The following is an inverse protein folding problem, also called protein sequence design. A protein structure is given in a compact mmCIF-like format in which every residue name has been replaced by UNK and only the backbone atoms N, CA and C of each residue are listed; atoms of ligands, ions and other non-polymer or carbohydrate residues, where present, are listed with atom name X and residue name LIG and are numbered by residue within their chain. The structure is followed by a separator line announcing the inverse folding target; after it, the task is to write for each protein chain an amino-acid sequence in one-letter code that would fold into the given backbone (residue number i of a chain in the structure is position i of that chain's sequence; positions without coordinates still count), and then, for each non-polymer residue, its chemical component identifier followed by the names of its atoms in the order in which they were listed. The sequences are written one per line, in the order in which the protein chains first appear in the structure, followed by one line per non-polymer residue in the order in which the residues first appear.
data_IF_192062697443
#
_entry.id   IF_192062697443
#
_cell.length_a   1.000
_cell.length_b   1.000
_cell.length_c   1.000
_cell.angle_alpha   90.00
_cell.angle_beta   90.00
_cell.angle_gamma   90.00
#
_symmetry.space_group_name_H-M   'P 1'
#
loop_
_entity.id
_entity.type
_entity.pdbx_description
1 polymer ?
#
# COMPACT_ATOMS: atom_id res chain seq x y z
N UNK A 1 -11.92 50.97 -111.43
CA UNK A 1 -12.34 49.84 -110.88
C UNK A 1 -11.90 49.28 -109.94
N UNK A 2 -12.45 49.53 -108.25
CA UNK A 2 -13.47 48.24 -107.78
C UNK A 2 -12.65 47.10 -107.32
N UNK A 3 -12.95 47.21 -106.23
CA UNK A 3 -13.63 46.53 -105.19
C UNK A 3 -13.62 46.13 -103.80
N UNK A 4 -13.84 46.27 -102.76
CA UNK A 4 -14.00 45.41 -101.78
C UNK A 4 -13.60 46.03 -100.16
N UNK A 5 -14.47 46.24 -99.35
CA UNK A 5 -14.02 45.99 -97.94
C UNK A 5 -13.76 44.64 -97.31
N UNK A 6 -13.04 45.15 -96.33
CA UNK A 6 -13.34 44.19 -94.31
C UNK A 6 -12.26 44.55 -93.73
N UNK A 7 -12.89 44.85 -92.36
CA UNK A 7 -11.85 45.32 -91.25
C UNK A 7 -11.62 43.93 -90.59
N UNK A 8 -10.67 43.76 -90.12
CA UNK A 8 -10.10 43.18 -88.27
C UNK A 8 -9.58 43.25 -88.02
N UNK A 9 -9.38 44.03 -86.20
CA UNK A 9 -9.34 43.20 -84.86
C UNK A 9 -7.61 43.98 -84.89
N UNK A 10 -7.64 45.03 -83.98
CA UNK A 10 -6.83 45.42 -82.51
C UNK A 10 -6.37 44.22 -82.09
N UNK A 11 -4.80 44.11 -81.71
CA UNK A 11 -4.83 43.01 -80.86
C UNK A 11 -4.32 43.77 -79.47
N UNK A 12 -5.17 43.80 -78.09
CA UNK A 12 -5.22 43.98 -76.82
C UNK A 12 -4.00 43.66 -76.36
N UNK A 13 -4.18 44.56 -75.45
CA UNK A 13 -2.27 44.50 -74.67
C UNK A 13 -2.36 43.87 -73.44
N UNK A 14 -1.11 42.67 -72.92
CA UNK A 14 -1.10 41.52 -71.97
C UNK A 14 -1.49 42.42 -71.00
N UNK A 15 -2.10 41.54 -70.16
CA UNK A 15 -2.30 41.83 -68.56
C UNK A 15 -1.11 42.13 -68.01
N UNK A 16 -0.90 43.01 -67.31
CA UNK A 16 -0.49 43.15 -66.21
C UNK A 16 -0.04 42.23 -64.74
N UNK A 17 0.65 41.70 -63.92
CA UNK A 17 0.71 40.34 -63.13
C UNK A 17 0.00 41.27 -61.74
N UNK A 18 -1.28 40.33 -61.43
CA UNK A 18 -2.05 41.61 -60.52
C UNK A 18 -1.18 41.14 -58.82
N UNK A 19 -0.45 42.33 -58.20
CA UNK A 19 0.20 41.90 -57.18
C UNK A 19 -0.42 41.35 -56.03
N UNK A 20 -2.08 41.26 -55.79
CA UNK A 20 -2.97 40.57 -54.89
C UNK A 20 -2.91 39.22 -54.82
N UNK A 21 -2.27 38.83 -55.94
CA UNK A 21 -2.39 37.58 -56.12
C UNK A 21 -1.36 36.84 -56.18
N UNK A 22 0.03 37.49 -55.98
CA UNK A 22 0.90 36.94 -55.20
C UNK A 22 1.05 36.79 -53.75
N UNK A 23 0.30 38.09 -53.46
CA UNK A 23 0.32 38.32 -51.67
C UNK A 23 -0.93 37.24 -51.55
N UNK A 24 -2.05 36.65 -52.03
CA UNK A 24 -2.13 35.68 -51.52
C UNK A 24 -1.87 34.22 -51.98
N UNK A 25 -1.14 34.08 -52.65
CA UNK A 25 -0.29 33.05 -52.83
C UNK A 25 0.91 32.77 -51.81
N UNK A 26 1.42 33.87 -51.01
CA UNK A 26 2.24 34.50 -50.12
C UNK A 26 1.84 33.50 -48.60
N UNK A 27 0.51 34.02 -48.30
CA UNK A 27 -0.18 33.85 -47.49
C UNK A 27 -0.57 32.42 -47.51
N UNK A 28 -1.13 31.69 -48.32
CA UNK A 28 -1.12 30.44 -48.52
C UNK A 28 -0.08 29.80 -48.28
N UNK A 29 0.77 29.61 -49.04
CA UNK A 29 2.38 28.99 -48.32
C UNK A 29 2.73 29.43 -47.01
N UNK A 30 2.52 30.56 -46.18
CA UNK A 30 2.81 30.70 -45.10
C UNK A 30 1.23 29.72 -44.09
N UNK A 31 0.45 30.02 -44.57
CA UNK A 31 -0.56 29.16 -43.65
C UNK A 31 -0.33 27.14 -44.47
N UNK A 32 0.06 26.70 -45.25
CA UNK A 32 0.47 25.70 -46.04
C UNK A 32 1.56 25.03 -44.85
N UNK A 33 2.77 26.07 -45.00
CA UNK A 33 3.63 26.13 -44.19
C UNK A 33 3.88 25.76 -42.64
N UNK A 34 3.06 26.72 -42.15
CA UNK A 34 2.41 26.43 -40.66
C UNK A 34 1.62 25.43 -39.97
N UNK A 35 0.80 25.11 -41.22
CA UNK A 35 0.14 23.64 -40.91
C UNK A 35 1.06 22.16 -40.99
N UNK A 36 1.93 22.69 -42.03
CA UNK A 36 2.93 20.85 -42.00
C UNK A 36 3.89 21.57 -40.79
N UNK A 37 4.11 22.49 -40.84
CA UNK A 37 5.10 22.88 -39.26
C UNK A 37 4.34 22.29 -37.66
N UNK A 38 3.01 22.99 -37.87
CA UNK A 38 2.15 22.47 -36.68
C UNK A 38 2.30 20.84 -36.48
N UNK A 39 1.73 20.43 -37.47
CA UNK A 39 1.80 18.27 -37.84
C UNK A 39 2.74 17.90 -37.36
N UNK A 40 4.85 18.26 -37.61
CA UNK A 40 5.59 18.21 -37.64
C UNK A 40 6.44 17.85 -36.18
N UNK A 41 5.46 19.34 -35.17
CA UNK A 41 5.76 19.75 -34.07
C UNK A 41 5.23 18.79 -33.27
N UNK A 42 4.11 18.91 -33.60
CA UNK A 42 3.07 17.83 -32.52
C UNK A 42 3.27 15.99 -32.69
N UNK A 43 4.21 15.90 -33.92
CA UNK A 43 4.43 14.52 -34.00
C UNK A 43 5.87 14.14 -33.72
N UNK A 44 6.63 15.23 -33.39
CA UNK A 44 8.16 14.92 -33.24
C UNK A 44 8.89 15.70 -32.04
N UNK A 45 8.21 16.59 -31.41
CA UNK A 45 8.11 17.46 -30.46
C UNK A 45 6.86 17.52 -29.48
N UNK A 46 6.45 16.55 -28.90
CA UNK A 46 5.15 16.69 -28.20
C UNK A 46 4.91 17.57 -26.83
N UNK A 47 4.03 18.73 -26.79
CA UNK A 47 4.46 19.61 -25.94
C UNK A 47 2.93 19.28 -25.11
N UNK A 48 2.68 19.55 -23.62
CA UNK A 48 1.39 19.70 -23.08
C UNK A 48 1.81 20.58 -22.34
N UNK A 49 0.33 21.23 -22.20
CA UNK A 49 0.54 22.25 -21.17
C UNK A 49 -0.54 21.27 -20.02
N UNK A 50 -1.17 20.52 -20.03
CA UNK A 50 -2.21 20.03 -19.50
C UNK A 50 -1.15 18.82 -18.69
N UNK A 51 0.10 19.38 -17.63
CA UNK A 51 0.60 18.61 -16.85
C UNK A 51 0.56 18.58 -15.61
N UNK A 52 0.33 18.09 -14.24
CA UNK A 52 0.54 18.41 -12.92
C UNK A 52 1.67 17.88 -12.13
N UNK A 53 1.89 18.46 -11.40
CA UNK A 53 2.92 17.32 -10.04
C UNK A 53 2.17 16.92 -9.01
N UNK A 54 2.39 15.52 -9.32
CA UNK A 54 1.53 14.59 -8.49
C UNK A 54 2.76 14.25 -7.44
N UNK A 55 2.26 14.05 -6.20
CA UNK A 55 3.40 13.13 -4.78
C UNK A 55 2.04 11.91 -4.13
N UNK A 56 2.99 11.50 -3.46
CA UNK A 56 2.25 10.19 -2.95
C UNK A 56 1.34 11.12 -1.36
N UNK A 57 -0.17 10.89 -1.32
CA UNK A 57 -0.72 11.40 -0.36
C UNK A 57 -1.17 10.35 0.60
N UNK A 58 -0.52 10.49 1.65
CA UNK A 58 -0.89 9.30 2.82
C UNK A 58 -2.06 9.62 3.67
N UNK A 59 -3.11 9.34 3.77
CA UNK A 59 -4.12 9.69 5.12
C UNK A 59 -3.87 9.33 6.38
N UNK A 60 -3.33 10.10 7.27
CA UNK A 60 -3.13 9.42 8.71
C UNK A 60 -4.19 9.44 9.08
N UNK A 61 -4.37 8.33 9.69
CA UNK A 61 -5.31 7.59 10.98
C UNK A 61 -4.62 7.31 12.31
N UNK A 62 -5.90 7.49 12.99
CA UNK A 62 -5.48 6.83 14.02
C UNK A 62 -5.41 4.97 14.10
N UNK A 63 -4.31 4.48 14.62
CA UNK A 63 -4.53 3.17 14.52
C UNK A 63 -5.46 2.65 15.61
N UNK A 64 -5.22 3.20 17.04
CA UNK A 64 -6.23 2.87 17.90
C UNK A 64 -7.17 4.16 18.23
N UNK A 65 -8.65 3.71 18.99
CA UNK A 65 -9.71 4.49 18.93
C UNK A 65 -9.43 5.35 20.14
N UNK A 66 -9.31 6.83 20.52
CA UNK A 66 -9.78 7.64 21.58
C UNK A 66 -9.57 8.93 21.87
N UNK A 67 -9.66 9.79 22.74
CA UNK A 67 -9.55 10.90 23.02
C UNK A 67 -8.15 11.57 22.55
N UNK A 68 -7.58 12.40 21.38
CA UNK A 68 -6.47 12.90 21.34
C UNK A 68 -6.09 14.21 22.65
N UNK A 69 -5.03 13.84 23.18
CA UNK A 69 -4.62 14.25 24.63
C UNK A 69 -3.09 15.22 23.91
N UNK A 70 -2.56 15.09 23.29
CA UNK A 70 -1.41 15.95 22.16
C UNK A 70 -1.44 15.87 20.75
N UNK A 71 -1.21 16.94 20.32
CA UNK A 71 -0.59 17.08 18.96
C UNK A 71 0.56 17.99 18.73
N UNK A 72 1.55 17.12 18.05
CA UNK A 72 2.75 17.66 17.99
C UNK A 72 3.66 18.10 17.11
N UNK A 73 2.53 18.19 15.85
CA UNK A 73 2.65 18.85 14.63
C UNK A 73 1.09 19.59 14.03
N UNK A 74 1.99 20.94 13.43
CA UNK A 74 1.20 21.81 12.93
C UNK A 74 1.23 21.55 11.47
N UNK A 75 0.01 22.13 10.77
CA UNK A 75 -0.23 22.46 8.86
C UNK A 75 0.75 23.18 8.56
N UNK A 76 1.24 22.46 7.65
CA UNK A 76 2.46 22.39 6.79
C UNK A 76 3.76 22.33 7.12
N UNK A 77 4.43 21.44 8.17
CA UNK A 77 5.01 21.15 8.82
C UNK A 77 5.63 19.97 8.25
N UNK A 78 7.62 19.67 7.66
CA UNK A 78 7.84 19.00 7.46
C UNK A 78 8.14 17.94 8.34
N UNK A 79 8.06 17.03 8.36
CA UNK A 79 8.23 15.61 9.36
C UNK A 79 8.90 14.47 8.66
N UNK A 80 10.17 14.08 9.47
CA UNK A 80 10.84 12.98 9.43
C UNK A 80 9.63 11.80 9.50
N UNK A 81 10.30 10.59 9.06
CA UNK A 81 9.92 8.87 8.92
C UNK A 81 10.35 8.80 10.54
N UNK A 82 9.17 8.26 11.80
CA UNK A 82 9.23 7.89 12.98
C UNK A 82 8.90 9.25 13.93
N UNK A 83 8.75 10.39 13.32
CA UNK A 83 8.89 11.49 14.17
C UNK A 83 7.07 11.26 14.76
N UNK A 84 6.67 11.23 16.05
CA UNK A 84 5.70 11.62 17.12
C UNK A 84 4.66 12.76 16.38
N UNK A 85 3.68 12.07 15.63
CA UNK A 85 2.43 13.13 15.11
C UNK A 85 1.14 13.50 16.22
N UNK A 86 0.62 12.72 17.10
CA UNK A 86 0.23 13.00 17.83
C UNK A 86 -0.22 11.97 18.84
N UNK A 87 -1.14 11.72 20.11
CA UNK A 87 -1.09 10.71 21.05
C UNK A 87 -2.28 10.56 21.18
N UNK A 88 -2.98 9.50 21.95
CA UNK A 88 -4.19 9.11 21.83
C UNK A 88 -4.69 8.79 23.56
N UNK A 89 -5.13 9.11 24.33
CA UNK A 89 -5.14 8.60 26.16
C UNK A 89 -5.15 7.32 25.67
N UNK A 90 -3.59 7.12 26.83
CA UNK A 90 -3.08 5.52 26.77
C UNK A 90 -3.99 4.95 27.89
N UNK A 91 -4.58 5.56 29.13
CA UNK A 91 -5.28 5.04 30.36
C UNK A 91 -6.15 3.96 30.02
N UNK A 92 -7.12 3.50 29.25
CA UNK A 92 -7.71 2.63 29.02
C UNK A 92 -6.90 1.33 28.62
N UNK A 93 -5.82 1.24 27.40
CA UNK A 93 -4.96 0.65 27.23
C UNK A 93 -3.96 -0.11 27.95
N UNK A 94 -3.40 1.22 29.05
CA UNK A 94 -2.32 0.68 30.14
C UNK A 94 -3.33 -0.44 30.54
N UNK A 95 -4.46 0.00 31.13
CA UNK A 95 -5.42 -0.75 32.08
C UNK A 95 -5.55 -1.97 31.51
N UNK A 96 -5.84 -2.21 29.82
CA UNK A 96 -6.07 -3.48 29.03
C UNK A 96 -4.27 -4.33 29.10
N UNK A 97 -3.01 -3.65 29.37
CA UNK A 97 -2.37 -4.56 29.41
C UNK A 97 -1.81 -4.90 30.71
N UNK A 98 -2.26 -4.14 31.95
CA UNK A 98 -2.12 -4.83 32.75
C UNK A 98 -2.86 -6.12 33.29
N UNK A 99 -4.49 -5.87 32.77
CA UNK A 99 -5.61 -6.97 33.20
C UNK A 99 -4.84 -8.15 32.11
N UNK A 100 -4.15 -8.09 30.98
CA UNK A 100 -3.76 -8.79 30.39
C UNK A 100 -2.48 -9.80 30.66
N UNK A 101 -1.88 -9.19 31.75
CA UNK A 101 -0.47 -9.55 31.88
C UNK A 101 -0.94 -10.39 33.26
N UNK A 102 -2.16 -10.21 34.27
CA UNK A 102 -2.41 -10.56 35.38
C UNK A 102 -3.24 -12.32 34.96
N UNK A 103 -3.95 -12.14 33.60
CA UNK A 103 -4.75 -13.31 33.19
C UNK A 103 -3.12 -14.07 32.76
N UNK A 104 -2.43 -13.68 32.29
CA UNK A 104 -1.11 -14.49 31.51
C UNK A 104 -0.42 -15.27 32.95
N UNK A 105 -0.55 -14.24 34.08
CA UNK A 105 0.45 -14.90 35.39
C UNK A 105 -0.74 -16.12 35.98
N UNK A 106 -1.99 -15.70 35.31
CA UNK A 106 -2.98 -16.42 36.11
C UNK A 106 -2.90 -17.91 35.72
N UNK A 107 -2.95 -17.81 34.04
CA UNK A 107 -2.94 -19.14 33.70
C UNK A 107 -1.56 -19.74 33.45
N UNK A 108 -0.45 -18.89 33.77
CA UNK A 108 0.66 -19.70 34.31
C UNK A 108 0.91 -20.56 35.66
N UNK A 109 0.26 -19.35 36.75
CA UNK A 109 0.44 -20.42 38.08
C UNK A 109 -0.78 -21.82 38.01
N UNK A 110 -2.04 -21.84 36.74
CA UNK A 110 -2.68 -22.58 36.95
C UNK A 110 -1.83 -24.17 36.25
N UNK A 111 -1.03 -23.95 35.44
CA UNK A 111 -0.64 -25.10 34.38
C UNK A 111 0.22 -25.57 35.39
N UNK A 112 1.27 -24.53 36.48
CA UNK A 112 1.74 -25.21 37.26
C UNK A 112 1.07 -25.86 38.04
N UNK A 113 0.01 -25.60 38.73
CA UNK A 113 -0.58 -25.98 39.36
C UNK A 113 -1.08 -27.83 38.72
N UNK A 114 -1.64 -27.80 37.52
CA UNK A 114 -2.14 -29.33 36.53
C UNK A 114 -0.89 -29.98 36.63
N UNK A 115 0.69 -29.33 36.27
CA UNK A 115 1.67 -29.74 36.48
C UNK A 115 2.19 -30.74 37.76
N UNK A 116 1.48 -30.19 38.94
CA UNK A 116 2.00 -30.47 40.18
C UNK A 116 0.64 -31.94 40.41
N UNK A 117 -0.74 -31.79 39.80
CA UNK A 117 -1.15 -32.70 39.54
C UNK A 117 -1.12 -33.96 39.46
N UNK A 118 -0.31 -33.31 37.85
CA UNK A 118 -0.06 -35.13 36.91
C UNK A 118 1.13 -35.44 37.85
N UNK A 119 2.37 -34.79 38.63
CA UNK A 119 3.33 -35.38 39.23
C UNK A 119 2.40 -36.40 40.51
N UNK A 120 1.21 -36.06 40.85
CA UNK A 120 0.76 -36.22 42.23
C UNK A 120 0.09 -37.89 41.97
N UNK A 121 -0.12 -37.98 40.47
CA UNK A 121 -1.31 -39.01 39.95
C UNK A 121 -0.23 -40.08 39.35
N UNK A 122 0.83 -39.44 39.18
CA UNK A 122 1.74 -40.56 38.36
C UNK A 122 2.68 -41.11 39.76
N UNK A 123 2.91 -40.50 40.63
CA UNK A 123 2.60 -41.29 42.18
C UNK A 123 1.91 -42.38 42.60
N UNK A 124 0.97 -41.99 42.35
CA UNK A 124 -0.24 -43.01 42.56
C UNK A 124 -0.17 -44.01 41.52
N UNK A 125 0.02 -43.65 40.54
CA UNK A 125 0.24 -44.83 39.84
C UNK A 125 1.78 -45.77 39.76
N UNK A 126 2.49 -45.19 40.09
CA UNK A 126 3.43 -46.04 41.26
C UNK A 126 2.95 -46.78 42.05
N UNK A 127 2.41 -46.60 43.37
CA UNK A 127 2.18 -47.02 44.56
C UNK A 127 1.04 -48.07 44.08
N UNK A 128 0.21 -48.32 42.64
CA UNK A 128 -0.63 -49.37 42.45
C UNK A 128 0.00 -50.19 41.72
N UNK A 129 1.23 -49.84 41.26
CA UNK A 129 2.07 -50.90 40.41
C UNK A 129 2.71 -51.44 41.48
N UNK A 130 3.16 -50.87 42.39
CA UNK A 130 3.91 -51.59 43.56
C UNK A 130 3.04 -52.65 43.62
N UNK A 131 1.59 -52.64 44.33
CA UNK A 131 0.38 -53.36 44.85
C UNK A 131 1.30 -54.39 43.72
N UNK A 132 0.59 -54.23 42.46
CA UNK A 132 0.70 -55.24 41.56
C UNK A 132 1.32 -56.21 41.62
N UNK A 133 2.76 -55.07 41.42
CA UNK A 133 3.90 -56.36 41.70
C UNK A 133 4.22 -57.49 42.72
N UNK A 134 3.47 -56.73 44.20
CA UNK A 134 3.39 -57.52 45.05
C UNK A 134 2.41 -58.77 44.88
N UNK A 135 1.39 -58.54 44.45
CA UNK A 135 0.52 -59.85 44.35
C UNK A 135 0.68 -60.60 43.22
N UNK A 136 1.11 -60.08 42.33
CA UNK A 136 2.01 -60.46 41.44
C UNK A 136 2.92 -61.94 41.87
N UNK A 137 3.89 -61.42 42.71
CA UNK A 137 5.06 -62.41 43.01
C UNK A 137 4.72 -63.69 44.61
N UNK A 138 3.12 -62.90 45.40
CA UNK A 138 2.31 -63.92 46.06
C UNK A 138 1.87 -64.86 45.19
N UNK A 139 1.20 -64.95 44.20
CA UNK A 139 0.15 -65.70 43.63
C UNK A 139 1.60 -66.70 42.74
N UNK A 140 2.80 -66.11 42.81
CA UNK A 140 3.71 -66.80 41.59
C UNK A 140 4.40 -67.79 42.86
N UNK A 141 4.66 -67.79 44.22
CA UNK A 141 5.08 -68.26 44.95
C UNK A 141 4.27 -68.83 45.54
N UNK A 142 2.97 -68.50 45.33
CA UNK A 142 1.67 -69.65 45.82
C UNK A 142 1.41 -70.73 45.28
N UNK A 143 1.93 -70.95 43.89
CA UNK A 143 1.62 -71.61 42.75
C UNK A 143 2.66 -72.69 42.58
N UNK A 144 3.61 -71.82 43.12
CA UNK A 144 5.36 -72.66 43.23
C UNK A 144 4.95 -73.58 44.18
N UNK A 145 4.51 -73.22 45.90
CA UNK A 145 4.07 -74.09 46.67
C UNK A 145 3.38 -75.22 46.34
N UNK A 146 2.26 -74.63 45.75
CA UNK A 146 1.15 -75.78 45.37
C UNK A 146 1.68 -77.04 44.59
N UNK A 147 2.32 -76.79 43.79
CA UNK A 147 2.70 -77.77 43.06
C UNK A 147 4.25 -77.79 43.55
N UNK A 148 5.05 -77.79 44.10
CA UNK A 148 5.90 -78.77 44.64
C UNK A 148 5.58 -79.37 45.86
N UNK A 149 4.73 -79.00 46.96
CA UNK A 149 4.30 -79.58 47.74
C UNK A 149 2.45 -79.72 48.33
N UNK A 150 2.37 -80.57 47.63
CA UNK A 150 0.81 -80.94 47.67
C UNK A 150 -0.13 -81.48 48.83
N UNK A 151 -0.83 -80.24 49.43
CA UNK A 151 -1.37 -80.40 50.64
C UNK A 151 -1.32 -79.50 51.61
N UNK A 152 0.11 -78.43 51.47
CA UNK A 152 0.40 -77.39 52.12
C UNK A 152 -0.36 -76.15 52.20
N UNK A 153 -1.26 -75.75 51.24
CA UNK A 153 -2.32 -74.75 51.12
C UNK A 153 -3.34 -75.44 50.27
N UNK A 154 -4.26 -74.26 50.66
CA UNK A 154 -5.98 -74.87 50.30
C UNK A 154 -6.19 -74.04 48.85
N UNK A 155 -6.85 -74.96 47.63
CA UNK A 155 -6.81 -74.16 46.85
C UNK A 155 -7.66 -72.65 46.77
N UNK A 156 -8.72 -72.32 47.99
CA UNK A 156 -9.39 -71.18 48.23
C UNK A 156 -8.56 -70.09 48.67
N UNK A 157 -7.10 -70.32 48.85
CA UNK A 157 -6.31 -69.34 49.18
C UNK A 157 -5.11 -69.14 47.95
N UNK A 158 -5.76 -69.95 46.89
CA UNK A 158 -4.83 -69.58 45.95
C UNK A 158 -6.05 -69.08 44.70
N UNK A 159 -7.10 -69.28 44.83
CA UNK A 159 -8.31 -68.41 44.26
C UNK A 159 -8.52 -67.27 45.10
N UNK A 160 -8.25 -67.14 45.65
CA UNK A 160 -8.29 -65.52 46.68
C UNK A 160 -6.90 -64.59 46.05
N UNK A 161 -5.94 -65.03 45.74
CA UNK A 161 -4.69 -64.51 45.54
C UNK A 161 -4.80 -64.12 44.01
N UNK A 162 -5.43 -65.10 43.16
CA UNK A 162 -5.66 -64.43 41.97
C UNK A 162 -6.99 -63.37 41.57
N UNK A 163 -7.65 -63.75 42.65
CA UNK A 163 -8.66 -62.37 42.63
C UNK A 163 -8.13 -61.32 43.19
N UNK A 164 -7.25 -61.11 44.06
CA UNK A 164 -6.39 -59.88 44.24
C UNK A 164 -5.36 -59.40 43.31
N UNK A 165 -4.57 -60.15 42.78
CA UNK A 165 -3.64 -59.90 41.60
C UNK A 165 -4.83 -59.53 40.09
N UNK A 166 -5.99 -59.10 40.11
CA UNK A 166 -6.75 -58.93 39.37
C UNK A 166 -7.38 -57.47 39.75
N UNK A 167 -7.83 -57.43 40.50
CA UNK A 167 -8.47 -56.57 41.43
C UNK A 167 -6.97 -55.72 41.57
N UNK A 168 -5.87 -56.04 41.52
CA UNK A 168 -4.50 -54.68 41.38
C UNK A 168 -4.38 -54.74 40.06
N UNK A 169 -4.57 -54.89 39.32
CA UNK A 169 -4.29 -55.11 37.42
C UNK A 169 -5.54 -53.72 37.20
N UNK A 170 -6.23 -54.00 37.79
CA UNK A 170 -7.66 -53.20 37.61
C UNK A 170 -7.39 -51.60 38.04
N UNK A 171 -6.78 -51.65 39.27
CA UNK A 171 -6.32 -50.32 39.85
C UNK A 171 -5.02 -49.90 39.24
N UNK A 172 -4.19 -50.49 38.65
CA UNK A 172 -3.13 -50.01 37.54
C UNK A 172 -3.85 -49.47 36.33
N UNK A 173 -4.70 -50.00 35.45
CA UNK A 173 -5.12 -49.37 34.94
C UNK A 173 -6.19 -48.32 34.83
N UNK A 174 -6.62 -48.15 35.97
CA UNK A 174 -7.84 -46.87 36.80
C UNK A 174 -6.85 -45.72 36.69
N UNK A 175 -5.20 -45.61 37.25
CA UNK A 175 -4.13 -45.15 37.68
C UNK A 175 -3.89 -44.67 36.72
N UNK A 176 -3.74 -45.12 35.64
CA UNK A 176 -3.04 -44.87 34.24
C UNK A 176 -4.13 -43.94 33.75
N UNK A 177 -5.45 -44.10 33.73
CA UNK A 177 -6.76 -43.58 32.98
C UNK A 177 -6.40 -42.14 33.82
N UNK A 178 -5.94 -42.64 35.13
CA UNK A 178 -6.04 -41.11 35.71
C UNK A 178 -4.94 -39.80 35.75
N UNK A 179 -3.90 -40.84 35.26
CA UNK A 179 -2.76 -40.07 34.59
C UNK A 179 -3.18 -39.57 33.56
N UNK A 180 -3.04 -40.23 32.70
CA UNK A 180 -3.58 -39.14 31.18
C UNK A 180 -4.74 -38.54 31.28
N UNK A 181 -5.97 -38.28 32.09
CA UNK A 181 -6.65 -37.28 31.84
C UNK A 181 -5.93 -36.00 32.72
N UNK A 182 -5.19 -36.41 33.60
CA UNK A 182 -4.30 -34.97 34.57
C UNK A 182 -3.42 -34.32 33.21
N UNK A 183 -2.53 -35.02 32.34
CA UNK A 183 -1.81 -34.75 31.05
C UNK A 183 -2.52 -34.12 30.71
N UNK A 184 -4.16 -34.27 29.75
CA UNK A 184 -4.93 -34.19 28.64
C UNK A 184 -5.15 -32.70 29.37
N UNK A 185 -5.50 -32.34 30.54
CA UNK A 185 -5.54 -31.05 31.80
C UNK A 185 -4.69 -30.32 31.77
N UNK A 186 -3.30 -30.60 31.68
CA UNK A 186 -2.16 -29.86 31.66
C UNK A 186 -1.69 -29.25 30.20
N UNK A 187 -2.40 -30.23 29.39
CA UNK A 187 -2.36 -29.14 27.91
C UNK A 187 -1.23 -28.87 27.25
N UNK A 188 -0.13 -29.85 27.39
CA UNK A 188 1.50 -29.89 27.38
C UNK A 188 2.07 -29.21 27.92
N UNK A 189 3.53 -29.27 27.76
CA UNK A 189 4.55 -28.40 28.38
C UNK A 189 4.58 -26.60 28.41
N UNK A 190 4.45 -25.98 29.51
CA UNK A 190 4.50 -24.33 29.44
C UNK A 190 4.82 -23.87 27.97
N UNK A 191 5.81 -24.32 27.27
CA UNK A 191 5.83 -23.76 26.17
C UNK A 191 5.11 -23.80 25.15
N UNK A 192 4.36 -25.07 25.20
CA UNK A 192 2.87 -25.44 23.95
C UNK A 192 1.99 -25.38 24.04
N UNK A 193 1.89 -24.95 25.48
CA UNK A 193 0.28 -24.73 26.07
C UNK A 193 -0.65 -24.02 25.83
N UNK A 194 -1.66 -24.10 24.90
CA UNK A 194 -2.13 -23.38 24.28
C UNK A 194 -3.15 -22.43 24.96
N UNK A 195 -3.62 -22.58 26.45
CA UNK A 195 -3.86 -21.30 26.97
C UNK A 195 -2.65 -20.28 27.38
N UNK A 196 -2.07 -20.61 27.90
CA UNK A 196 -0.64 -19.59 27.86
C UNK A 196 -0.21 -19.02 26.90
N UNK A 197 -0.29 -19.99 25.42
CA UNK A 197 0.06 -18.73 24.56
C UNK A 197 -1.20 -17.77 23.86
N UNK A 198 -1.62 -18.27 24.06
CA UNK A 198 -3.48 -17.61 24.19
C UNK A 198 -3.33 -16.20 25.05
N UNK A 199 -2.99 -16.14 26.17
CA UNK A 199 -2.68 -15.62 27.59
C UNK A 199 -1.52 -14.47 27.08
N UNK A 200 -0.59 -15.09 26.30
CA UNK A 200 0.45 -14.22 25.94
C UNK A 200 0.39 -13.78 24.83
N UNK A 201 -0.25 -13.86 23.59
CA UNK A 201 -0.58 -13.44 22.23
C UNK A 201 -1.72 -11.97 23.03
N UNK A 202 -2.63 -12.30 23.64
CA UNK A 202 -3.19 -11.27 23.91
C UNK A 202 -3.01 -10.21 25.22
N UNK A 203 -1.62 -10.84 25.58
CA UNK A 203 -0.53 -9.42 26.47
C UNK A 203 -0.30 -8.76 25.06
N UNK A 204 0.78 -9.22 24.06
CA UNK A 204 0.92 -8.89 23.09
C UNK A 204 -0.24 -7.57 22.34
N UNK A 205 -0.96 -8.00 22.25
CA UNK A 205 -2.49 -7.49 21.38
C UNK A 205 -2.35 -5.99 22.23
N UNK A 206 -2.20 -6.41 23.72
CA UNK A 206 -2.21 -5.03 24.15
C UNK A 206 -1.23 -4.39 24.36
N UNK A 207 0.03 -4.75 24.61
CA UNK A 207 0.61 -3.53 24.26
C UNK A 207 1.07 -3.38 23.22
N UNK A 208 0.56 -4.03 22.26
CA UNK A 208 0.97 -3.09 20.60
C UNK A 208 -0.42 -2.27 20.66
N UNK A 209 -1.59 -2.31 20.89
CA UNK A 209 -2.58 -1.56 21.45
C UNK A 209 -2.40 -0.16 21.75
N UNK A 210 -1.64 -0.50 22.88
CA UNK A 210 -0.93 0.52 23.67
C UNK A 210 0.43 1.64 23.16
N UNK A 211 1.04 0.87 22.48
CA UNK A 211 2.09 1.16 21.79
C UNK A 211 1.32 2.00 20.46
N UNK A 212 0.29 1.94 19.74
CA UNK A 212 -0.70 2.73 19.00
C UNK A 212 -1.06 3.47 19.17
N UNK A 213 -1.36 4.25 20.83
CA UNK A 213 -1.52 5.49 20.76
C UNK A 213 -0.90 6.50 20.54
N UNK A 214 0.44 6.04 20.57
CA UNK A 214 1.26 7.60 19.56
C UNK A 214 1.63 6.89 18.43
N UNK A 215 0.92 8.17 17.55
CA UNK A 215 0.94 7.97 16.08
C UNK A 215 2.03 8.85 15.47
N UNK A 216 2.68 7.74 14.92
CA UNK A 216 4.38 7.98 14.46
C UNK A 216 3.82 8.45 12.54
N UNK A 217 4.55 9.24 12.18
CA UNK A 217 5.05 9.33 10.45
C UNK A 217 5.77 7.80 9.94
N UNK A 218 5.08 7.49 9.29
CA UNK A 218 5.95 5.85 8.48
C UNK A 218 6.49 6.72 7.57
N UNK A 219 6.56 7.76 6.89
CA UNK A 219 7.26 8.35 5.90
C UNK A 219 7.89 9.70 6.08
N UNK A 220 8.79 10.45 5.44
CA UNK A 220 9.27 11.63 5.81
C UNK A 220 8.02 12.87 4.97
N UNK A 221 8.03 13.45 5.21
CA UNK A 221 6.87 13.93 4.70
C UNK A 221 6.24 15.45 5.03
N UNK A 222 5.81 16.52 3.77
CA UNK A 222 4.80 17.46 4.72
C UNK A 222 3.55 17.17 5.55
N UNK A 223 3.04 17.48 6.13
CA UNK A 223 1.84 17.36 6.95
C UNK A 223 0.91 18.50 6.26
N UNK A 224 -0.45 18.12 6.08
CA UNK A 224 -1.71 19.00 5.46
C UNK A 224 -2.68 18.37 6.19
N UNK A 225 -4.36 19.21 5.84
CA UNK A 225 -5.16 19.24 6.38
C UNK A 225 -5.14 18.66 7.75
N UNK A 226 -4.71 19.10 9.12
CA UNK A 226 -5.16 19.19 9.95
C UNK A 226 -6.20 19.02 10.22
N UNK A 227 -6.84 17.67 10.92
CA UNK A 227 -8.07 18.02 11.60
C UNK A 227 -8.23 17.74 12.81
N UNK A 228 -7.63 17.31 13.69
CA UNK A 228 -7.35 17.56 14.64
C UNK A 228 -7.05 18.17 15.73
N UNK A 229 -7.47 18.48 17.21
CA UNK A 229 -6.82 18.88 18.56
C UNK A 229 -7.16 18.18 19.16
N UNK A 230 -6.16 18.60 20.49
CA UNK A 230 -6.48 18.64 22.20
C UNK A 230 -7.74 18.40 22.61
N UNK A 231 -8.57 17.09 23.10
CA UNK A 231 -9.44 16.99 23.22
C UNK A 231 -10.41 16.55 22.07
N UNK A 232 -10.39 16.36 20.59
CA UNK A 232 -11.52 15.55 20.08
C UNK A 232 -10.75 14.03 19.85
N UNK A 233 -11.90 13.58 19.38
CA UNK A 233 -12.31 11.79 19.11
C UNK A 233 -11.70 11.27 18.08
N UNK A 234 -10.41 10.47 18.15
CA UNK A 234 -10.16 9.80 16.94
C UNK A 234 -10.49 8.87 17.02
N UNK A 235 -11.02 7.82 15.49
CA UNK A 235 -11.84 6.82 15.22
C UNK A 235 -10.76 6.08 14.94
N UNK A 236 -10.39 4.92 15.14
CA UNK A 236 -9.55 3.66 14.36
C UNK A 236 -9.83 3.69 13.26
N UNK A 237 -8.73 3.67 12.27
CA UNK A 237 -9.02 4.41 10.71
C UNK A 237 -9.17 5.38 9.89
N UNK A 238 -10.07 6.20 11.14
CA UNK A 238 -10.14 7.05 10.08
C UNK A 238 -8.80 8.21 10.06
N UNK A 239 -8.70 9.26 8.94
CA UNK A 239 -7.99 9.99 8.80
C UNK A 239 -7.75 11.48 9.22
N UNK A 240 -6.98 11.95 9.81
CA UNK A 240 -7.34 12.72 11.20
C UNK A 240 -6.11 13.77 10.47
N UNK A 241 -5.04 13.60 9.55
CA UNK A 241 -4.14 14.27 9.07
C UNK A 241 -4.09 13.57 7.73
N UNK A 242 -3.61 14.39 6.81
CA UNK A 242 -2.38 14.13 5.53
C UNK A 242 -1.39 14.50 5.45
N UNK A 243 -0.38 12.94 4.83
CA UNK A 243 1.12 12.66 4.68
C UNK A 243 1.23 13.65 3.13
N UNK A 244 2.17 14.33 2.59
CA UNK A 244 2.42 13.98 1.70
C UNK A 244 4.23 13.78 1.22
N UNK A 245 4.05 13.06 0.77
CA UNK A 245 5.75 12.75 0.37
C UNK A 245 6.32 13.47 -0.60
N UNK A 246 6.84 14.44 -0.18
CA UNK A 246 7.62 15.65 -1.07
C UNK A 246 8.79 15.01 -1.69
N UNK A 247 9.61 13.63 -1.40
CA UNK A 247 10.31 13.57 -1.68
C UNK A 247 10.30 12.56 -2.73
N UNK A 248 9.14 12.05 -3.33
CA UNK A 248 8.17 11.02 -4.23
C UNK A 248 7.35 12.20 -4.88
N UNK A 249 8.23 13.16 -5.36
CA UNK A 249 7.45 13.60 -6.58
C UNK A 249 7.24 13.26 -8.31
N UNK A 250 6.40 13.31 -9.02
CA UNK A 250 6.54 12.75 -10.37
C UNK A 250 5.26 13.90 -11.09
N UNK A 251 5.65 13.93 -12.29
CA UNK A 251 4.37 14.64 -13.09
C UNK A 251 3.47 13.85 -14.05
N UNK A 252 2.53 14.19 -13.62
CA UNK A 252 1.34 13.82 -14.50
C UNK A 252 0.94 14.46 -15.98
N UNK A 253 1.74 13.75 -16.92
CA UNK A 253 1.46 14.74 -18.54
C UNK A 253 0.30 14.54 -19.10
N UNK A 254 -0.63 14.93 -19.65
CA UNK A 254 -2.16 14.35 -20.03
C UNK A 254 -1.37 14.45 -21.58
N UNK A 255 -0.83 13.64 -22.39
CA UNK A 255 -0.52 13.46 -23.72
C UNK A 255 -1.73 13.02 -24.67
N UNK A 256 -1.59 13.61 -26.09
CA UNK A 256 -2.64 12.85 -27.38
C UNK A 256 -2.17 12.07 -27.61
N UNK A 257 -3.14 11.12 -28.02
CA UNK A 257 -2.58 9.54 -28.85
C UNK A 257 -1.63 10.03 -30.04
N UNK A 258 -1.95 10.88 -30.49
CA UNK A 258 -0.65 11.26 -31.64
C UNK A 258 0.04 11.42 -31.12
N UNK A 259 0.60 12.15 -30.24
CA UNK A 259 1.85 12.67 -29.53
C UNK A 259 2.37 11.28 -29.30
N UNK A 260 1.88 9.92 -28.56
CA UNK A 260 2.20 9.16 -28.03
C UNK A 260 3.10 8.04 -29.10
N UNK A 261 2.75 8.32 -29.58
CA UNK A 261 3.42 7.29 -30.85
C UNK A 261 5.01 7.39 -31.08
N UNK A 262 5.41 8.34 -30.66
CA UNK A 262 6.77 8.81 -30.45
C UNK A 262 7.54 8.69 -29.10
N UNK A 263 6.77 8.74 -27.84
CA UNK A 263 7.28 8.70 -26.38
C UNK A 263 7.23 7.35 -26.07
N UNK A 264 8.28 6.67 -26.00
CA UNK A 264 8.82 5.63 -24.90
C UNK A 264 9.57 6.17 -23.49
N UNK A 265 9.37 5.03 -22.71
CA UNK A 265 10.24 5.20 -21.54
C UNK A 265 11.38 5.38 -21.88
N UNK A 266 12.00 6.01 -20.54
CA UNK A 266 13.54 6.69 -21.33
C UNK A 266 13.59 7.80 -22.32
N UNK A 267 12.18 8.46 -22.43
CA UNK A 267 12.48 9.70 -23.62
C UNK A 267 13.20 10.91 -22.68
N UNK A 268 13.31 11.35 -22.81
CA UNK A 268 14.29 12.81 -22.12
C UNK A 268 13.23 13.77 -22.27
N UNK A 269 12.89 14.36 -21.17
CA UNK A 269 12.38 15.54 -20.97
C UNK A 269 12.52 16.51 -20.14
N UNK A 270 11.97 17.84 -20.95
CA UNK A 270 11.93 19.35 -20.19
C UNK A 270 10.76 19.81 -19.29
N UNK A 271 10.96 20.39 -18.36
CA UNK A 271 9.87 20.35 -17.87
C UNK A 271 9.74 21.66 -17.12
N UNK A 272 8.80 22.28 -16.62
CA UNK A 272 8.69 23.96 -16.81
C UNK A 272 7.35 23.88 -15.80
N UNK A 273 7.80 24.43 -14.77
CA UNK A 273 6.78 24.60 -13.13
C UNK A 273 6.28 25.78 -13.10
N UNK A 274 5.27 26.64 -13.05
CA UNK A 274 4.62 27.61 -12.46
C UNK A 274 5.07 27.89 -11.81
N UNK A 275 5.11 27.27 -10.38
CA UNK A 275 5.49 27.56 -9.22
C UNK A 275 7.13 27.98 -9.28
N UNK A 276 7.68 27.25 -10.19
CA UNK A 276 9.25 28.12 -9.83
C UNK A 276 9.32 28.64 -11.75
N UNK A 277 9.10 29.91 -11.63
CA UNK A 277 9.19 30.72 -13.54
C UNK A 277 10.64 30.54 -13.34
N UNK A 278 11.03 30.80 -14.59
CA UNK A 278 12.29 30.57 -15.38
C UNK A 278 13.70 29.53 -15.21
N UNK A 279 13.00 28.30 -14.40
CA UNK A 279 14.17 27.61 -14.46
C UNK A 279 13.38 26.14 -15.31
N UNK A 280 14.40 25.55 -15.62
CA UNK A 280 13.88 24.39 -16.96
C UNK A 280 14.21 22.70 -15.89
N UNK A 281 13.58 22.14 -15.66
CA UNK A 281 13.76 20.96 -15.00
C UNK A 281 14.13 19.96 -15.79
N UNK A 282 15.20 18.67 -16.00
CA UNK A 282 14.86 17.68 -16.73
C UNK A 282 14.17 16.29 -16.12
N UNK A 283 13.85 16.35 -16.64
CA UNK A 283 13.55 14.47 -16.48
C UNK A 283 12.89 13.39 -17.60
N UNK A 284 12.58 12.34 -17.32
CA UNK A 284 12.47 11.47 -18.45
C UNK A 284 11.03 10.46 -18.01
N UNK A 285 10.87 10.21 -19.24
CA UNK A 285 9.40 9.07 -19.14
C UNK A 285 9.79 8.15 -17.96
N UNK A 286 9.18 7.80 -16.95
CA UNK A 286 8.70 6.55 -16.43
C UNK A 286 8.31 5.37 -17.11
N UNK A 287 6.91 5.98 -17.35
CA UNK A 287 5.92 5.25 -17.96
C UNK A 287 4.50 6.40 -18.69
N UNK A 288 3.84 5.13 -20.14
CA UNK A 288 3.08 5.83 -20.53
C UNK A 288 1.91 4.60 -19.95
N UNK A 289 0.78 5.85 -19.41
CA UNK A 289 -0.56 4.83 -19.39
C UNK A 289 -1.06 4.18 -20.39
N UNK A 290 -1.79 2.60 -19.94
CA UNK A 290 -1.85 2.06 -21.25
C UNK A 290 -3.72 1.94 -21.27
N UNK A 291 -4.03 2.44 -20.59
CA UNK A 291 -5.57 2.49 -20.41
C UNK A 291 -6.03 4.43 -19.70
N UNK A 292 -6.90 4.57 -20.01
CA UNK A 292 -7.67 5.30 -19.51
C UNK A 292 -9.34 5.43 -19.37
N UNK A 293 -9.62 6.26 -18.29
CA UNK A 293 -11.23 5.79 -17.88
C UNK A 293 -11.92 6.64 -18.55
N UNK A 294 -12.67 6.63 -19.58
CA UNK A 294 -13.61 7.33 -20.70
C UNK A 294 -15.08 7.35 -19.92
N UNK A 295 -14.84 8.11 -18.81
CA UNK A 295 -16.89 8.62 -18.21
C UNK A 295 -16.08 8.95 -16.83
N UNK A 296 -16.98 9.46 -16.38
CA UNK A 296 -17.48 9.24 -14.22
C UNK A 296 -17.71 8.16 -14.03
N UNK A 297 -17.04 7.43 -13.10
CA UNK A 297 -16.59 6.43 -12.16
C UNK A 297 -18.63 6.62 -11.86
N UNK A 298 -19.75 5.89 -11.91
CA UNK A 298 -20.86 5.95 -11.85
C UNK A 298 -20.57 5.04 -9.98
N UNK A 299 -20.73 5.58 -9.52
CA UNK A 299 -21.01 5.23 -7.94
C UNK A 299 -22.44 3.65 -7.82
N UNK A 300 -22.16 2.54 -7.76
CA UNK A 300 -23.20 1.72 -7.68
C UNK A 300 -24.82 2.26 -7.16
N UNK A 301 -25.43 2.42 -7.97
CA UNK A 301 -26.81 2.51 -7.92
C UNK A 301 -27.32 4.03 -8.64
N UNK A 302 -26.58 4.97 -9.08
CA UNK A 302 -26.60 5.91 -10.25
C UNK A 302 -26.85 5.34 -11.65
N UNK A 303 -28.20 6.09 -12.23
CA UNK A 303 -28.24 6.25 -13.78
C UNK A 303 -27.21 6.39 -14.08
N UNK A 304 -26.44 5.58 -15.24
CA UNK A 304 -24.91 6.24 -16.24
C UNK A 304 -25.96 7.39 -17.14
N UNK A 305 -25.64 8.72 -16.88
CA UNK A 305 -25.64 10.03 -17.48
C UNK A 305 -24.92 10.04 -18.97
N UNK A 306 -25.84 10.01 -20.36
CA UNK A 306 -25.19 9.59 -21.70
C UNK A 306 -24.45 11.26 -21.76
N UNK A 307 -23.48 11.35 -21.66
CA UNK A 307 -23.07 12.83 -22.33
C UNK A 307 -23.17 13.04 -23.77
N UNK A 308 -24.15 13.50 -24.24
CA UNK A 308 -24.10 13.94 -25.91
C UNK A 308 -22.95 15.00 -25.96
N UNK A 309 -21.22 14.88 -26.56
CA UNK A 309 -20.83 15.90 -26.70
C UNK A 309 -21.07 15.84 -28.24
N UNK A 310 -21.50 17.65 -28.47
CA UNK A 310 -22.21 17.72 -29.78
C UNK A 310 -20.83 18.17 -30.58
N UNK A 311 -19.76 17.81 -30.31
CA UNK A 311 -18.45 18.43 -31.10
C UNK A 311 -18.78 17.21 -32.50
N UNK A 312 -18.60 18.39 -33.49
CA UNK A 312 -18.57 17.67 -35.00
C UNK A 312 -17.45 16.80 -35.43
N UNK A 313 -16.07 17.39 -34.65
CA UNK A 313 -14.87 16.22 -34.55
C UNK A 313 -14.74 15.43 -32.81
N UNK A 314 -14.35 14.27 -33.07
CA UNK A 314 -14.08 13.50 -32.10
C UNK A 314 -12.76 14.17 -31.41
N UNK A 315 -13.15 15.33 -29.54
CA UNK A 315 -11.62 15.34 -28.82
C UNK A 315 -10.73 13.90 -28.82
N UNK A 316 -9.33 14.60 -28.97
CA UNK A 316 -8.29 13.39 -29.16
C UNK A 316 -8.50 12.98 -28.02
N UNK A 317 -8.49 11.88 -27.62
CA UNK A 317 -8.03 11.18 -26.04
C UNK A 317 -6.43 11.29 -26.05
N UNK A 318 -6.70 11.71 -24.14
CA UNK A 318 -5.57 11.87 -24.09
C UNK A 318 -4.82 10.94 -22.98
N UNK A 319 -3.82 10.50 -22.86
CA UNK A 319 -3.05 9.26 -21.92
C UNK A 319 -2.21 10.19 -20.85
N UNK A 320 -2.63 9.78 -19.63
CA UNK A 320 -1.70 10.22 -18.74
C UNK A 320 0.17 9.88 -19.03
N UNK A 321 1.14 10.39 -19.35
CA UNK A 321 2.31 9.88 -19.13
C UNK A 321 3.21 10.16 -17.81
N UNK A 322 3.65 9.34 -17.01
CA UNK A 322 4.14 9.60 -15.82
C UNK A 322 5.97 9.91 -16.18
N UNK A 323 6.24 11.28 -15.60
CA UNK A 323 7.76 11.70 -15.89
C UNK A 323 8.16 11.49 -14.67
N UNK A 324 9.30 11.01 -14.33
CA UNK A 324 10.46 11.51 -12.94
C UNK A 324 11.47 13.04 -13.44
N UNK A 325 11.83 13.48 -12.15
CA UNK A 325 12.79 14.52 -12.29
C UNK A 325 14.33 13.71 -12.19
N UNK A 326 14.81 14.22 -13.34
CA UNK A 326 16.46 13.74 -13.31
C UNK A 326 17.10 14.05 -11.64
N UNK A 327 17.83 12.78 -11.08
CA UNK A 327 18.47 13.11 -9.82
C UNK A 327 19.13 14.47 -9.58
N UNK A 328 18.85 14.84 -8.71
CA UNK A 328 19.97 16.08 -7.85
C UNK A 328 19.09 17.61 -8.70
N UNK A 329 18.12 17.75 -9.66
CA UNK A 329 17.48 18.92 -9.82
C UNK A 329 16.42 19.18 -8.80
N UNK A 330 16.20 18.06 -7.89
CA UNK A 330 14.93 18.81 -6.75
C UNK A 330 15.79 18.87 -5.35
N UNK A 331 16.86 19.15 -5.29
CA UNK A 331 18.10 19.65 -4.22
C UNK A 331 16.92 20.63 -2.92
N UNK A 332 15.86 20.87 -3.32
CA UNK A 332 14.87 21.60 -2.12
C UNK A 332 13.77 21.43 -2.40
N UNK A 333 12.70 20.77 -1.59
CA UNK A 333 11.19 20.70 -2.30
C UNK A 333 10.03 21.95 -2.20
N UNK A 334 11.04 23.28 -1.36
CA UNK A 334 10.68 24.30 -1.50
C UNK A 334 10.11 24.76 -2.83
N UNK A 335 8.72 24.94 -2.78
CA UNK A 335 8.07 25.69 -3.88
C UNK A 335 7.39 24.88 -4.69
N UNK A 336 7.46 23.47 -4.51
CA UNK A 336 6.85 22.68 -5.54
C UNK A 336 5.31 21.91 -4.60
N UNK A 337 4.42 22.15 -5.21
CA UNK A 337 2.96 21.93 -4.65
C UNK A 337 2.97 20.87 -5.04
N UNK A 338 2.12 19.85 -4.44
CA UNK A 338 0.88 18.55 -5.16
C UNK A 338 -0.11 19.52 -5.42
N UNK A 339 -0.03 18.92 -7.07
CA UNK A 339 -1.41 19.73 -7.86
C UNK A 339 -1.02 21.01 -8.85
N UNK A 340 0.29 21.37 -8.40
CA UNK A 340 0.84 22.78 -9.75
C UNK A 340 1.04 22.27 -10.91
N UNK A 341 0.80 23.17 -11.71
CA UNK A 341 0.62 23.39 -12.99
C UNK A 341 1.87 22.67 -13.29
N UNK A 342 2.48 22.10 -14.50
CA UNK A 342 3.51 21.94 -15.12
C UNK A 342 3.01 22.04 -16.66
N UNK A 343 4.19 22.75 -17.53
CA UNK A 343 4.46 22.43 -18.98
C UNK A 343 5.46 21.35 -19.14
N UNK A 344 5.12 20.48 -19.98
CA UNK A 344 5.96 19.33 -20.49
C UNK A 344 6.10 19.20 -22.04
N UNK A 345 7.84 19.41 -22.75
CA UNK A 345 7.87 18.74 -23.78
C UNK A 345 8.74 17.63 -23.45
N UNK A 346 8.20 16.77 -24.46
CA UNK A 346 9.42 15.67 -24.82
C UNK A 346 10.16 15.13 -25.72
N UNK A 347 11.60 14.78 -26.01
CA UNK A 347 12.32 14.88 -27.29
C UNK A 347 12.66 13.84 -27.60
N UNK A 348 12.00 13.30 -28.07
CA UNK A 348 11.99 11.19 -28.83
C UNK A 348 13.26 10.89 -29.52
N UNK A 349 13.95 12.20 -30.42
CA UNK A 349 15.05 12.09 -30.89
C UNK A 349 15.51 13.29 -31.43
N UNK A 350 16.65 12.51 -31.22
CA UNK A 350 18.33 13.70 -30.73
C UNK A 350 18.52 14.75 -31.53
N UNK A 351 18.29 13.67 -32.77
CA UNK A 351 18.63 14.43 -34.24
C UNK A 351 18.12 15.80 -34.73
N UNK A 352 16.57 15.90 -34.28
CA UNK A 352 16.01 16.48 -35.03
C UNK A 352 15.89 18.25 -34.84
N UNK A 353 16.37 18.82 -35.85
CA UNK A 353 16.27 20.37 -35.76
C UNK A 353 15.40 20.97 -35.03
N UNK A 354 13.94 20.25 -34.81
CA UNK A 354 13.13 21.07 -34.01
C UNK A 354 12.99 20.90 -32.86
N UNK A 355 14.06 19.95 -32.31
CA UNK A 355 14.63 20.38 -31.09
C UNK A 355 15.42 21.76 -30.16
N UNK A 356 15.97 21.78 -31.63
CA UNK A 356 16.91 23.05 -30.63
C UNK A 356 15.56 24.27 -30.58
N UNK A 357 14.51 24.30 -31.45
CA UNK A 357 13.24 26.08 -31.92
C UNK A 357 12.43 25.23 -30.61
N UNK A 358 12.26 24.14 -30.24
CA UNK A 358 11.79 23.62 -28.78
C UNK A 358 12.09 24.52 -27.48
N UNK A 359 13.25 24.02 -27.54
CA UNK A 359 14.04 24.42 -26.32
C UNK A 359 13.67 26.06 -26.30
N UNK A 360 14.09 26.64 -26.85
CA UNK A 360 14.30 28.11 -27.72
C UNK A 360 13.13 28.48 -27.30
N UNK A 361 11.86 27.87 -27.70
CA UNK A 361 10.27 27.95 -26.92
C UNK A 361 10.22 27.86 -25.56
N UNK A 362 10.28 26.40 -25.51
CA UNK A 362 10.65 26.54 -23.75
C UNK A 362 11.08 27.40 -22.93
N UNK A 363 12.40 27.88 -23.20
CA UNK A 363 13.41 29.12 -22.68
C UNK A 363 12.33 30.53 -22.32
N UNK A 364 11.69 30.82 -24.33
CA UNK A 364 10.47 31.59 -23.78
C UNK A 364 9.47 31.37 -22.70
N UNK A 365 8.64 30.56 -22.94
CA UNK A 365 7.42 30.43 -22.05
C UNK A 365 7.93 30.24 -20.46
N UNK A 366 9.00 29.69 -20.38
CA UNK A 366 9.79 29.76 -18.79
C UNK A 366 9.89 31.00 -17.99
N UNK A 367 10.46 32.07 -19.34
CA UNK A 367 10.38 33.23 -19.22
C UNK A 367 9.31 34.47 -18.96
N UNK A 368 8.00 34.12 -19.99
CA UNK A 368 6.90 34.39 -19.99
C UNK A 368 5.72 33.69 -18.86
N UNK A 369 6.41 32.88 -18.03
CA UNK A 369 5.61 32.11 -16.44
C UNK A 369 5.99 33.15 -15.64
N UNK A 370 6.52 34.64 -15.73
CA UNK A 370 6.55 35.35 -15.09
C UNK A 370 5.79 36.84 -15.29
N UNK A 371 4.99 36.40 -16.39
CA UNK A 371 4.08 37.46 -16.76
C UNK A 371 2.62 37.22 -16.35
N UNK A 372 2.52 35.79 -16.01
CA UNK A 372 1.22 35.61 -15.67
C UNK A 372 0.99 35.48 -13.78
#
# INVERSE_FOLDING_TARGET
MTDSQQPAAEKAPTPAADPAKKAINWVVVLIILSLVWYLMADRYTPYTQQARVQAFIVPVAAEVSGRVTKVHVRNNQDVKAGELLFEVNPEQYQIAVDRARADLESTRRQVGANTAGVDSKQASLRASQANELKARQDIQRLERLYREDPGTISLRRLEISRATLEESISQVAAAKAEVQRAREQQGGNEDENAQLLSAASNLEKAELDLSNTKVHARSAGLITDLRTDVGQFASAGAPVMTLIAIHDVWISADMTENNLGSVQPGTPVSIVLDALPGRIFKGHVRSVGYGVEVGQSTQPGSLPKVENSRDWLRPAQRFPVIIEFEPGELTSPQGIRSGGQAEVMAFPSESNPLNILGRLFLRLMSWMSYAY
#
